data_IF_072642699938
#
_entry.id   IF_072642699938
#
_cell.length_a   1.000
_cell.length_b   1.000
_cell.length_c   1.000
_cell.angle_alpha   90.00
_cell.angle_beta   90.00
_cell.angle_gamma   90.00
#
_symmetry.space_group_name_H-M   'P 1'
#
loop_
_entity.id
_entity.type
_entity.pdbx_description
1 polymer ?
#
# COMPACT_ATOMS: atom_id res chain seq x y z
N UNK A 1 -8.50 28.07 1.73
CA UNK A 1 -8.95 27.78 0.50
C UNK A 1 -8.71 26.85 0.32
N UNK A 2 -7.29 25.79 -0.32
CA UNK A 2 -7.04 25.26 -0.57
C UNK A 2 -7.06 23.47 0.28
N UNK A 3 -7.07 23.95 1.60
CA UNK A 3 -7.16 22.70 2.74
C UNK A 3 -8.69 22.41 2.48
N UNK A 4 -9.34 23.03 2.81
CA UNK A 4 -11.08 22.61 2.77
C UNK A 4 -11.18 22.12 1.60
N UNK A 5 -10.52 22.61 0.46
CA UNK A 5 -11.15 21.74 -0.85
C UNK A 5 -10.47 19.56 -0.72
N UNK A 6 -9.38 19.93 0.15
CA UNK A 6 -8.56 18.83 0.10
C UNK A 6 -9.26 17.76 0.93
N UNK A 7 -10.35 17.90 1.95
CA UNK A 7 -11.29 17.52 2.69
C UNK A 7 -12.51 17.00 2.04
N UNK A 8 -12.81 17.47 0.54
CA UNK A 8 -14.13 17.60 -0.02
C UNK A 8 -13.94 15.85 0.05
N UNK A 9 -15.34 15.23 0.06
CA UNK A 9 -15.73 13.84 0.01
C UNK A 9 -16.01 13.67 -1.53
N UNK A 10 -15.16 12.42 -1.99
CA UNK A 10 -15.62 12.33 -3.35
C UNK A 10 -15.17 10.61 -3.45
N UNK A 11 -15.71 10.46 -4.69
CA UNK A 11 -15.82 8.56 -5.11
C UNK A 11 -14.04 8.71 -5.35
N UNK A 12 -13.83 7.09 -4.39
CA UNK A 12 -12.60 6.32 -4.82
C UNK A 12 -12.82 5.72 -6.47
N UNK A 13 -11.33 5.49 -7.15
CA UNK A 13 -11.91 4.50 -8.36
C UNK A 13 -12.26 3.09 -7.65
N UNK A 14 -12.61 1.91 -8.57
CA UNK A 14 -13.05 0.99 -7.91
C UNK A 14 -14.35 0.21 -8.17
N UNK A 15 -14.32 -1.39 -7.83
CA UNK A 15 -16.05 -1.89 -7.96
C UNK A 15 -16.84 -1.42 -6.72
N UNK A 16 -16.28 -0.76 -6.12
CA UNK A 16 -17.29 -0.35 -5.18
C UNK A 16 -17.17 1.04 -4.44
N UNK A 17 -18.46 1.96 -4.68
CA UNK A 17 -18.29 3.16 -4.09
C UNK A 17 -17.94 3.20 -2.91
N UNK A 18 -16.79 3.86 -2.45
CA UNK A 18 -15.96 4.25 -1.47
C UNK A 18 -16.08 5.86 -1.18
N UNK A 19 -16.14 6.38 -0.28
CA UNK A 19 -16.03 7.98 -0.28
C UNK A 19 -14.64 8.07 0.36
N UNK A 20 -14.46 9.26 0.35
CA UNK A 20 -12.72 9.13 0.98
C UNK A 20 -12.55 10.70 0.51
N UNK A 21 -11.80 11.61 1.45
CA UNK A 21 -11.39 13.33 0.83
C UNK A 21 -10.29 13.34 -0.14
N UNK A 22 -10.68 14.33 -1.18
CA UNK A 22 -9.88 14.35 -2.85
C UNK A 22 -8.58 14.38 -2.28
N UNK A 23 -7.83 14.38 -1.09
CA UNK A 23 -6.33 14.34 -1.10
C UNK A 23 -6.39 12.74 -1.52
N UNK A 24 -7.49 11.83 -1.10
CA UNK A 24 -6.94 10.43 -0.90
C UNK A 24 -6.84 10.10 -2.45
N UNK A 25 -7.83 10.35 -3.11
CA UNK A 25 -8.44 10.50 -4.26
C UNK A 25 -7.11 10.90 -5.46
N UNK A 26 -6.75 11.94 -5.18
CA UNK A 26 -5.67 12.52 -5.85
C UNK A 26 -4.58 11.78 -5.89
N UNK A 27 -3.58 10.69 -4.63
CA UNK A 27 -3.32 10.17 -4.70
C UNK A 27 -3.61 8.96 -5.28
N UNK A 28 -5.05 8.15 -5.07
CA UNK A 28 -4.73 6.90 -5.83
C UNK A 28 -4.79 7.41 -7.31
N UNK A 29 -4.60 8.78 -8.10
CA UNK A 29 -4.79 8.82 -9.44
C UNK A 29 -3.32 9.13 -9.57
N UNK A 30 -2.42 9.58 -8.59
CA UNK A 30 -0.67 9.09 -8.35
C UNK A 30 -0.31 8.00 -8.83
N UNK A 31 -0.76 6.85 -8.21
CA UNK A 31 -0.72 5.74 -8.22
C UNK A 31 -1.40 4.73 -9.73
N UNK A 32 -2.02 5.10 -9.54
CA UNK A 32 -2.96 4.53 -11.42
C UNK A 32 -1.74 4.96 -12.41
N UNK A 33 -1.72 6.56 -12.45
CA UNK A 33 -0.64 6.98 -13.64
C UNK A 33 0.16 6.22 -13.68
N UNK A 34 0.92 6.83 -12.14
CA UNK A 34 2.49 5.83 -12.23
C UNK A 34 2.35 4.31 -12.58
N UNK A 35 1.57 3.49 -12.24
CA UNK A 35 1.23 2.17 -12.93
C UNK A 35 1.15 1.80 -13.79
N UNK A 36 0.32 2.75 -14.59
CA UNK A 36 0.14 2.69 -15.90
C UNK A 36 1.21 2.72 -16.98
N UNK A 37 1.82 4.28 -16.61
CA UNK A 37 3.04 4.55 -17.21
C UNK A 37 4.24 2.75 -17.16
N UNK A 38 4.37 2.31 -16.18
CA UNK A 38 4.87 1.45 -15.68
C UNK A 38 4.68 0.23 -16.78
N UNK A 39 3.31 -0.34 -16.94
CA UNK A 39 2.88 -1.02 -17.70
C UNK A 39 3.22 -0.93 -19.33
N UNK A 40 3.07 0.41 -19.82
CA UNK A 40 3.27 0.87 -21.08
C UNK A 40 4.94 0.70 -21.25
N UNK A 41 5.64 1.31 -20.82
CA UNK A 41 7.27 1.17 -20.10
C UNK A 41 7.71 -0.38 -20.46
N UNK A 42 7.08 -1.19 -19.60
CA UNK A 42 7.04 -2.92 -19.79
C UNK A 42 6.81 -3.12 -21.02
N UNK A 43 5.65 -2.83 -21.77
CA UNK A 43 4.99 -3.11 -23.05
C UNK A 43 5.51 -3.08 -24.37
N UNK A 44 6.93 -1.61 -24.40
CA UNK A 44 7.54 -1.02 -25.41
C UNK A 44 8.39 -1.26 -24.89
N UNK A 45 9.41 -2.33 -23.84
CA UNK A 45 10.71 -2.58 -23.88
C UNK A 45 11.54 -1.59 -23.11
N UNK A 46 11.12 -0.60 -21.80
CA UNK A 46 11.73 0.52 -21.53
C UNK A 46 11.81 -0.42 -20.36
N UNK A 47 12.81 0.30 -19.64
CA UNK A 47 12.67 0.26 -18.06
C UNK A 47 11.99 0.47 -17.58
N UNK A 48 11.73 0.24 -15.86
CA UNK A 48 10.54 0.80 -15.35
C UNK A 48 11.24 2.09 -14.29
N UNK A 49 10.82 2.81 -14.29
CA UNK A 49 10.84 4.13 -13.65
C UNK A 49 9.96 4.53 -12.50
N UNK A 50 10.51 4.51 -11.04
CA UNK A 50 9.96 5.02 -10.24
C UNK A 50 9.51 6.04 -9.88
N UNK A 51 8.48 6.78 -9.21
CA UNK A 51 7.86 8.51 -8.98
C UNK A 51 9.43 9.19 -8.01
N UNK A 52 9.27 10.45 -8.02
CA UNK A 52 9.89 10.92 -7.11
C UNK A 52 9.93 10.29 -5.62
N UNK A 53 10.76 9.95 -4.68
CA UNK A 53 10.75 9.27 -3.12
C UNK A 53 9.17 9.87 -2.45
N UNK A 54 8.80 11.12 -2.67
CA UNK A 54 7.56 12.00 -1.95
C UNK A 54 6.56 11.46 -2.39
N UNK A 55 6.36 10.88 -3.70
CA UNK A 55 5.35 10.54 -4.06
C UNK A 55 5.17 8.66 -3.88
N UNK A 56 6.48 8.29 -3.79
CA UNK A 56 6.03 7.23 -3.39
C UNK A 56 6.00 6.90 -1.79
N UNK A 57 6.18 7.63 -1.24
CA UNK A 57 5.89 7.50 0.52
C UNK A 57 4.12 7.64 0.57
N UNK A 58 3.66 8.92 -0.50
CA UNK A 58 2.16 8.82 -0.58
C UNK A 58 1.56 7.87 -0.60
N UNK A 59 2.07 7.43 -1.72
CA UNK A 59 0.98 5.59 -2.61
C UNK A 59 1.36 4.37 -1.31
N UNK A 60 2.41 4.35 -0.69
CA UNK A 60 2.60 3.42 0.43
C UNK A 60 2.16 3.91 1.58
N UNK A 61 1.80 5.01 2.10
CA UNK A 61 0.80 5.30 2.72
C UNK A 61 -0.84 4.84 2.85
N UNK A 62 -0.68 5.45 1.38
CA UNK A 62 -2.65 5.27 0.98
C UNK A 62 -2.84 3.97 1.16
N UNK A 63 -1.27 2.86 1.04
CA UNK A 63 -1.34 1.26 1.04
C UNK A 63 -1.33 1.28 2.65
N UNK A 64 -0.69 1.37 2.88
CA UNK A 64 -0.73 1.06 4.78
C UNK A 64 -2.03 1.36 5.25
N UNK A 65 -3.11 2.31 4.89
CA UNK A 65 -4.11 2.82 5.51
C UNK A 65 -5.22 1.71 4.90
N UNK A 66 -5.16 1.34 3.81
CA UNK A 66 -5.58 -0.23 3.57
C UNK A 66 -5.78 -1.16 3.94
N UNK A 67 -4.68 -1.54 4.58
CA UNK A 67 -4.00 -3.04 4.91
C UNK A 67 -5.13 -3.47 6.00
N UNK A 68 -5.57 -2.44 7.13
CA UNK A 68 -6.48 -3.39 7.97
C UNK A 68 -7.31 -4.06 7.52
N UNK A 69 -7.60 -3.19 6.30
CA UNK A 69 -9.75 -3.61 6.01
C UNK A 69 -9.23 -4.92 4.48
N UNK A 70 -7.96 -4.76 4.62
CA UNK A 70 -7.68 -6.05 2.94
C UNK A 70 -7.21 -7.51 3.81
N UNK A 71 -6.65 -7.27 5.27
CA UNK A 71 -6.10 -8.38 5.98
C UNK A 71 -7.63 -9.17 6.03
N UNK A 72 -7.30 -10.67 5.67
CA UNK A 72 -8.68 -11.56 6.30
C UNK A 72 -8.34 -12.13 7.86
N UNK A 73 -9.17 -12.77 8.31
CA UNK A 73 -9.71 -13.76 9.52
C UNK A 73 -9.21 -12.61 10.68
N UNK A 74 -9.54 -13.10 11.88
CA UNK A 74 -10.00 -12.62 13.03
C UNK A 74 -8.55 -12.04 13.75
N UNK A 75 -8.08 -10.70 13.51
CA UNK A 75 -7.07 -9.87 14.20
C UNK A 75 -7.45 -9.36 15.45
N UNK A 76 -7.34 -9.60 16.57
CA UNK A 76 -7.63 -8.69 17.73
C UNK A 76 -6.72 -8.30 18.52
N UNK A 77 -6.30 -7.18 19.05
CA UNK A 77 -5.65 -6.62 19.89
C UNK A 77 -3.89 -6.45 19.24
N UNK A 78 -4.00 -6.87 18.03
CA UNK A 78 -2.69 -6.36 17.13
C UNK A 78 -2.11 -5.68 16.69
N UNK A 79 -1.11 -5.28 16.33
CA UNK A 79 -0.39 -4.26 15.28
C UNK A 79 0.65 -4.64 14.49
N UNK A 80 0.83 -5.02 13.40
CA UNK A 80 2.18 -4.47 12.50
C UNK A 80 3.11 -3.96 12.43
N UNK A 81 4.30 -3.70 12.51
CA UNK A 81 5.51 -2.50 11.95
C UNK A 81 5.69 -2.59 10.43
N UNK A 82 5.73 -2.04 9.95
CA UNK A 82 5.90 -2.46 8.54
C UNK A 82 6.64 -1.42 8.05
N UNK A 83 8.24 -1.39 7.81
CA UNK A 83 9.38 -1.17 7.62
C UNK A 83 9.68 -1.16 6.26
N UNK A 84 9.42 -0.01 5.27
CA UNK A 84 9.76 0.02 3.84
C UNK A 84 11.22 0.96 3.56
N UNK A 85 11.86 0.03 2.82
CA UNK A 85 13.32 0.37 2.52
C UNK A 85 13.97 1.56 1.10
N UNK A 86 14.63 2.23 1.08
CA UNK A 86 15.23 2.79 -0.33
C UNK A 86 14.05 4.26 -0.31
N UNK A 87 13.57 4.87 -1.77
CA UNK A 87 13.25 5.86 -2.20
C UNK A 87 12.06 5.66 -1.36
N UNK A 88 11.43 6.89 -0.61
CA UNK A 88 10.00 7.04 -0.16
C UNK A 88 9.87 5.88 1.34
N UNK A 89 10.61 5.30 1.73
CA UNK A 89 10.59 4.60 2.97
C UNK A 89 10.50 5.38 3.80
N UNK A 90 9.94 4.41 5.08
CA UNK A 90 9.94 4.82 6.22
C UNK A 90 9.68 3.53 7.33
N UNK A 91 9.28 4.17 8.25
CA UNK A 91 8.51 2.92 9.53
C UNK A 91 6.78 3.24 9.66
N UNK A 92 6.10 2.54 9.38
CA UNK A 92 4.99 2.76 10.39
C UNK A 92 4.43 1.67 10.88
N UNK A 93 3.47 1.80 11.98
CA UNK A 93 2.71 1.05 12.66
C UNK A 93 1.24 1.05 12.08
N UNK A 94 0.97 -0.73 11.64
CA UNK A 94 -0.22 -0.81 11.31
C UNK A 94 -1.44 -1.44 12.37
N UNK A 95 -2.40 -0.49 12.61
CA UNK A 95 -2.97 -1.51 13.56
C UNK A 95 -4.00 -1.93 12.62
N UNK A 96 -3.95 -3.19 12.95
CA UNK A 96 -5.07 -4.20 12.30
C UNK A 96 -6.09 -4.62 12.95
N UNK A 97 -6.48 -3.96 14.46
CA UNK A 97 -7.92 -3.48 15.08
C UNK A 97 -7.75 -2.48 15.78
N UNK A 98 -9.32 -2.04 15.93
CA UNK A 98 -8.96 -0.59 16.39
C UNK A 98 -8.75 -0.76 18.12
N UNK A 99 -8.62 -2.05 18.70
CA UNK A 99 -7.79 -2.36 20.48
C UNK A 99 -6.93 -3.26 20.10
N UNK A 100 -6.00 -2.97 19.24
CA UNK A 100 -4.20 -3.13 18.97
C UNK A 100 -3.78 -2.41 20.22
N UNK A 101 -3.05 -3.23 20.87
CA UNK A 101 -2.14 -2.98 21.51
C UNK A 101 -0.51 -3.26 21.84
N UNK A 102 -0.48 -4.45 21.01
CA UNK A 102 0.87 -5.25 20.43
C UNK A 102 1.21 -5.55 19.41
N UNK A 103 2.70 -5.11 19.28
CA UNK A 103 3.23 -5.32 17.79
C UNK A 103 3.01 -7.21 17.90
N UNK A 104 3.05 -7.95 16.41
CA UNK A 104 3.01 -9.14 16.27
C UNK A 104 3.66 -9.59 15.15
N UNK A 105 3.89 -8.77 14.34
CA UNK A 105 4.73 -9.05 13.29
C UNK A 105 5.85 -7.58 12.88
N UNK A 106 7.33 -7.90 12.73
CA UNK A 106 8.20 -6.43 11.77
C UNK A 106 7.71 -6.79 10.33
N UNK A 107 7.24 -6.49 9.42
CA UNK A 107 8.03 -6.67 7.80
C UNK A 107 8.60 -5.86 6.93
N UNK A 108 9.50 -5.61 6.72
CA UNK A 108 10.74 -5.04 6.03
C UNK A 108 10.46 -5.32 4.75
N UNK A 109 10.16 -4.22 3.78
CA UNK A 109 10.17 -4.66 1.94
C UNK A 109 10.67 -3.42 1.39
N UNK A 110 11.05 -3.37 0.54
CA UNK A 110 11.69 -2.11 -0.63
C UNK A 110 10.34 -1.48 -1.21
N UNK A 111 10.55 0.16 -1.06
CA UNK A 111 9.49 0.84 -0.91
C UNK A 111 8.72 0.65 -2.55
N UNK A 112 9.37 0.95 -3.56
CA UNK A 112 9.18 0.99 -4.47
C UNK A 112 8.42 -0.75 -4.83
N UNK A 113 9.21 -1.34 -4.40
CA UNK A 113 8.62 -2.84 -4.55
C UNK A 113 7.40 -3.54 -4.07
N UNK A 114 6.94 -2.63 -2.90
CA UNK A 114 5.43 -2.81 -2.15
C UNK A 114 4.40 -2.25 -3.09
N UNK A 115 4.65 -0.61 -3.31
CA UNK A 115 4.11 0.22 -4.22
C UNK A 115 3.73 -0.47 -5.27
N UNK A 116 4.65 -1.73 -6.55
CA UNK A 116 4.39 -2.54 -6.87
C UNK A 116 3.52 -3.62 -7.13
N UNK A 117 3.90 -4.20 -5.68
CA UNK A 117 3.24 -5.50 -5.26
C UNK A 117 1.34 -4.85 -4.94
N UNK A 118 1.30 -3.74 -4.70
CA UNK A 118 -0.19 -3.20 -4.30
C UNK A 118 -0.70 -3.23 -5.93
N UNK A 119 0.04 -2.87 -6.82
CA UNK A 119 -0.12 -2.60 -7.86
C UNK A 119 -0.77 -4.01 -8.89
N UNK A 120 -0.56 -5.32 -7.82
CA UNK A 120 -0.51 -6.12 -8.73
C UNK A 120 0.39 -6.84 -9.57
N UNK A 121 1.54 -5.90 -9.94
CA UNK A 121 2.47 -6.00 -10.56
C UNK A 121 3.90 -6.44 -10.34
N UNK A 122 3.81 -7.26 -8.86
CA UNK A 122 4.49 -8.22 -8.35
C UNK A 122 3.48 -9.44 -7.82
N UNK A 123 3.98 -10.52 -7.87
CA UNK A 123 3.27 -11.70 -7.14
C UNK A 123 3.50 -11.29 -5.83
N UNK A 124 2.69 -11.68 -4.63
CA UNK A 124 2.66 -12.09 -3.92
C UNK A 124 3.41 -13.12 -3.00
N UNK A 125 3.44 -14.42 -3.96
CA UNK A 125 4.25 -15.10 -3.74
C UNK A 125 5.79 -15.08 -4.39
N UNK A 126 6.63 -15.13 -3.81
CA UNK A 126 7.83 -14.72 -3.89
C UNK A 126 8.63 -13.14 -3.91
N UNK A 127 7.29 -12.30 -3.18
CA UNK A 127 7.50 -10.95 -2.97
C UNK A 127 9.26 -10.94 -1.93
N UNK A 128 10.21 -10.28 -2.44
CA UNK A 128 11.25 -10.21 -1.13
C UNK A 128 10.59 -9.16 -0.20
N UNK A 129 10.70 -9.85 1.07
CA UNK A 129 10.33 -9.38 2.44
C UNK A 129 11.33 -10.16 3.22
N UNK A 130 11.54 -9.57 4.46
CA UNK A 130 12.17 -9.89 5.72
C UNK A 130 11.08 -9.78 6.66
N UNK A 131 10.94 -10.84 7.57
CA UNK A 131 9.88 -10.54 8.54
C UNK A 131 10.79 -10.98 9.67
N UNK A 132 9.99 -10.87 10.91
CA UNK A 132 10.26 -11.04 12.72
C UNK A 132 9.14 -11.09 13.20
N UNK A 133 9.10 -12.09 14.21
CA UNK A 133 7.82 -12.26 15.13
C UNK A 133 6.64 -13.60 14.05
N UNK A 134 5.14 -12.91 14.29
CA UNK A 134 4.39 -13.71 13.63
C UNK A 134 4.70 -13.67 12.09
N UNK A 135 5.03 -14.54 11.66
CA UNK A 135 5.65 -15.07 10.05
C UNK A 135 4.38 -15.04 9.18
N UNK A 136 3.37 -16.34 9.98
CA UNK A 136 1.68 -15.89 9.28
C UNK A 136 1.02 -14.91 9.01
N UNK A 137 0.96 -13.77 10.33
CA UNK A 137 0.43 -12.55 9.87
C UNK A 137 1.64 -11.69 8.87
N UNK A 138 2.90 -11.78 8.84
CA UNK A 138 3.42 -11.41 8.10
C UNK A 138 3.41 -11.68 6.50
N UNK A 139 3.20 -12.96 5.98
CA UNK A 139 2.49 -13.59 5.37
C UNK A 139 1.32 -12.94 4.69
N UNK A 140 0.26 -12.63 5.84
CA UNK A 140 -1.27 -12.57 5.08
C UNK A 140 -1.26 -11.09 4.68
N UNK A 141 -0.41 -10.02 5.60
CA UNK A 141 0.10 -8.60 5.28
C UNK A 141 0.09 -8.36 3.90
N UNK A 142 1.12 -9.45 3.18
CA UNK A 142 2.09 -9.50 1.79
C UNK A 142 0.94 -9.38 0.57
N UNK A 143 0.31 -10.57 0.78
CA UNK A 143 -1.27 -11.45 0.18
C UNK A 143 -2.43 -10.22 0.32
N UNK A 144 -2.55 -9.49 1.24
CA UNK A 144 -3.83 -8.33 1.23
C UNK A 144 -3.02 -7.18 1.01
N UNK A 145 -1.65 -7.08 0.81
CA UNK A 145 -1.09 -5.18 -0.11
C UNK A 145 -1.70 -6.06 -1.41
N UNK A 146 -1.13 -6.91 -1.94
CA UNK A 146 -1.54 -7.47 -3.66
C UNK A 146 -2.69 -7.45 -4.10
N UNK A 147 -3.78 -7.40 -3.01
CA UNK A 147 -5.17 -7.49 -3.30
C UNK A 147 -5.81 -5.62 -3.20
N UNK A 148 -5.08 -4.69 -2.92
CA UNK A 148 -5.15 -3.05 -2.62
C UNK A 148 -4.98 -2.73 -4.08
N UNK A 149 -4.77 -3.58 -5.09
CA UNK A 149 -4.39 -2.38 -6.55
C UNK A 149 -6.03 -2.36 -7.02
N UNK A 150 -6.08 -1.40 -8.48
CA UNK A 150 -7.70 -0.81 -8.92
C UNK A 150 -7.62 -1.56 -9.65
N UNK A 151 -7.35 -3.10 -10.16
CA UNK A 151 -7.92 -4.25 -11.06
C UNK A 151 -8.83 -5.36 -10.07
N UNK A 152 -8.76 -4.95 -8.92
CA UNK A 152 -9.82 -6.07 -8.18
C UNK A 152 -10.94 -5.87 -7.57
#
# INVERSE_FOLDING_TARGET
>A
AGEVLLGVEVELAGVRPVRAPLRQAMVQRVFETWTHADDIRAATGRPPEPPRAEHVRMIAEFGLALLPRAVKGPRRHVSATVVLTGPGGGTWTVPLSPSSDRVAALVSADAVGFCRLMAGRRPPDGFPYAAEGDGALARDLIHAAATLGCDG
#
